data_IF_877154479710
#
_entry.id   IF_877154479710
#
_cell.length_a   1.000
_cell.length_b   1.000
_cell.length_c   1.000
_cell.angle_alpha   90.00
_cell.angle_beta   90.00
_cell.angle_gamma   90.00
#
_symmetry.space_group_name_H-M   'P 1'
#
loop_
_entity.id
_entity.type
_entity.pdbx_description
1 polymer ?
#
# COMPACT_ATOMS: atom_id res chain seq x y z
N UNK A 1 32.44 24.30 -16.76
CA UNK A 1 30.80 24.75 -16.07
C UNK A 1 30.05 23.83 -15.95
N UNK A 2 29.64 22.95 -17.22
CA UNK A 2 28.68 21.98 -17.18
C UNK A 2 28.79 20.75 -15.99
N UNK A 3 29.66 20.45 -15.76
CA UNK A 3 29.84 19.42 -14.45
C UNK A 3 29.06 19.95 -13.25
N UNK A 4 29.58 21.00 -12.42
CA UNK A 4 29.41 21.67 -11.37
C UNK A 4 27.70 22.17 -11.17
N UNK A 5 27.46 22.24 -13.10
CA UNK A 5 25.89 22.35 -12.84
C UNK A 5 24.96 20.96 -12.32
N UNK A 6 25.58 20.01 -13.06
CA UNK A 6 24.73 18.30 -13.07
C UNK A 6 25.20 18.13 -11.62
N UNK A 7 25.91 18.35 -11.11
CA UNK A 7 26.04 17.64 -9.36
C UNK A 7 25.31 18.47 -8.58
N UNK A 8 24.65 19.90 -8.99
CA UNK A 8 23.80 20.66 -8.10
C UNK A 8 22.28 20.15 -8.54
N UNK A 9 21.57 19.84 -10.03
CA UNK A 9 20.88 19.21 -9.74
C UNK A 9 20.72 18.27 -9.74
N UNK A 10 21.36 16.90 -9.18
CA UNK A 10 21.58 15.39 -9.06
C UNK A 10 21.08 15.77 -7.29
N UNK A 11 21.72 16.55 -6.46
CA UNK A 11 21.98 16.66 -5.31
C UNK A 11 19.98 17.74 -5.10
N UNK A 12 19.88 17.62 -5.53
CA UNK A 12 18.56 18.95 -5.55
C UNK A 12 17.43 17.67 -6.08
N UNK A 13 17.68 17.07 -6.65
CA UNK A 13 16.57 15.88 -7.32
C UNK A 13 16.35 14.80 -5.98
N UNK A 14 17.61 14.70 -5.59
CA UNK A 14 17.62 13.88 -4.53
C UNK A 14 16.90 13.96 -3.25
N UNK A 15 17.44 15.33 -3.30
CA UNK A 15 16.33 16.05 -1.91
C UNK A 15 15.07 15.60 -1.69
N UNK A 16 14.77 16.09 -3.08
CA UNK A 16 13.24 15.75 -3.60
C UNK A 16 12.50 14.43 -3.39
N UNK A 17 13.43 13.42 -4.02
CA UNK A 17 12.85 12.39 -3.38
C UNK A 17 12.88 11.91 -2.33
N UNK A 18 13.93 12.13 -0.87
CA UNK A 18 13.72 11.99 0.29
C UNK A 18 12.44 12.38 0.72
N UNK A 19 12.01 13.49 0.86
CA UNK A 19 11.11 14.08 1.33
C UNK A 19 9.61 13.26 1.83
N UNK A 20 9.11 11.98 0.99
CA UNK A 20 8.00 11.76 1.23
C UNK A 20 8.26 10.48 2.64
N UNK A 21 9.67 10.43 3.21
CA UNK A 21 9.39 9.35 4.42
C UNK A 21 8.89 10.09 5.47
N UNK A 22 7.63 10.75 5.87
CA UNK A 22 7.20 10.93 7.45
C UNK A 22 7.82 9.94 7.82
N UNK A 23 7.73 9.88 9.49
CA UNK A 23 6.95 9.41 10.71
C UNK A 23 6.46 9.16 11.31
N UNK A 24 5.04 8.93 10.51
CA UNK A 24 3.67 8.91 11.33
C UNK A 24 3.45 7.97 12.21
N UNK A 25 3.36 8.57 13.53
CA UNK A 25 2.75 7.44 14.56
C UNK A 25 1.58 6.07 14.14
N UNK A 26 1.24 5.47 14.66
CA UNK A 26 0.90 4.12 14.38
C UNK A 26 -0.63 4.50 14.15
N UNK A 27 -1.23 5.52 15.66
CA UNK A 27 -2.71 5.54 15.38
C UNK A 27 -2.96 6.96 14.43
N UNK A 28 -1.45 7.21 13.82
CA UNK A 28 -2.06 8.70 13.20
C UNK A 28 -2.55 8.02 11.23
N UNK A 29 -2.14 6.59 11.60
CA UNK A 29 -2.75 5.58 10.23
C UNK A 29 -4.14 5.33 10.08
N UNK A 30 -4.37 5.16 11.39
CA UNK A 30 -5.70 4.45 11.27
C UNK A 30 -6.55 5.92 10.51
N UNK A 31 -6.34 6.78 11.40
CA UNK A 31 -7.33 8.23 10.59
C UNK A 31 -6.97 8.56 9.31
N UNK A 32 -5.95 8.43 8.56
CA UNK A 32 -5.79 8.76 7.08
C UNK A 32 -5.98 7.69 6.46
N UNK A 33 -6.26 5.73 6.88
CA UNK A 33 -6.79 5.02 5.98
C UNK A 33 -7.98 5.02 6.09
N UNK A 34 -8.36 5.70 4.64
CA UNK A 34 -10.19 5.18 4.34
C UNK A 34 -10.37 4.05 3.75
N UNK A 35 -11.57 3.35 3.85
CA UNK A 35 -11.79 2.47 3.43
C UNK A 35 -11.71 1.94 2.03
N UNK A 36 -11.62 2.73 1.22
CA UNK A 36 -11.33 2.83 -0.81
C UNK A 36 -9.41 2.60 -0.79
N UNK A 37 -9.00 2.34 0.12
CA UNK A 37 -7.30 2.83 0.02
C UNK A 37 -6.66 1.22 0.66
N UNK A 38 -7.67 0.32 0.81
CA UNK A 38 -7.40 -1.24 1.10
C UNK A 38 -7.43 -1.75 0.01
N UNK A 39 -6.37 -2.73 -0.54
CA UNK A 39 -6.11 -3.89 -1.21
C UNK A 39 -7.69 -4.52 -1.40
N UNK A 40 -8.19 -4.28 -0.81
CA UNK A 40 -9.76 -4.98 -1.44
C UNK A 40 -11.17 -4.01 -0.43
N UNK A 41 -11.05 -3.30 -1.00
CA UNK A 41 -12.00 -2.34 -0.40
C UNK A 41 -13.08 -2.62 -0.34
N UNK A 42 -13.90 -3.26 -1.54
CA UNK A 42 -14.94 -4.22 -1.45
C UNK A 42 -14.47 -5.83 -0.63
N UNK A 43 -15.07 -5.98 0.23
CA UNK A 43 -15.07 -7.06 0.92
C UNK A 43 -15.98 -8.06 0.25
N UNK A 44 -16.79 -8.29 -0.03
CA UNK A 44 -17.90 -8.90 -0.26
C UNK A 44 -17.78 -9.65 -2.08
N UNK A 45 -17.05 -8.30 -2.76
CA UNK A 45 -16.36 -8.84 -4.17
C UNK A 45 -15.41 -9.80 -3.89
N UNK A 46 -14.24 -9.60 -3.26
CA UNK A 46 -13.35 -10.43 -2.94
C UNK A 46 -13.46 -11.86 -2.58
N UNK A 47 -14.63 -11.64 -1.67
CA UNK A 47 -15.28 -12.93 -1.12
C UNK A 47 -15.63 -13.68 -2.19
N UNK A 48 -16.13 -12.34 -3.10
CA UNK A 48 -17.20 -13.28 -4.46
C UNK A 48 -15.90 -13.93 -5.55
N UNK A 49 -14.90 -13.18 -5.50
CA UNK A 49 -14.13 -13.59 -6.56
C UNK A 49 -13.18 -14.26 -6.53
N UNK A 50 -13.12 -14.72 -4.86
CA UNK A 50 -12.06 -15.58 -4.37
C UNK A 50 -12.91 -17.15 -4.54
N UNK A 51 -14.17 -17.28 -4.08
CA UNK A 51 -15.28 -18.22 -4.07
C UNK A 51 -14.92 -18.92 -5.51
N UNK A 52 -15.01 -17.89 -6.55
CA UNK A 52 -15.51 -18.64 -7.52
C UNK A 52 -13.86 -18.92 -8.24
N UNK A 53 -12.76 -18.17 -7.83
CA UNK A 53 -11.14 -19.12 -7.92
C UNK A 53 -10.98 -20.40 -7.41
N UNK A 54 -11.52 -20.51 -6.07
CA UNK A 54 -11.40 -21.66 -5.46
C UNK A 54 -12.24 -22.80 -6.29
N UNK A 55 -13.15 -22.65 -6.35
CA UNK A 55 -13.70 -23.37 -7.31
C UNK A 55 -13.24 -23.67 -8.89
N UNK A 56 -12.83 -23.46 -9.49
CA UNK A 56 -12.27 -23.23 -10.93
C UNK A 56 -10.32 -24.22 -10.53
N UNK A 57 -9.89 -23.75 -9.71
CA UNK A 57 -8.74 -24.04 -9.36
C UNK A 57 -8.44 -25.34 -8.41
N UNK A 58 -9.32 -25.70 -7.75
CA UNK A 58 -9.33 -26.70 -6.57
C UNK A 58 -8.35 -26.60 -5.59
N UNK A 59 -7.71 -25.25 -5.85
CA UNK A 59 -7.20 -24.49 -4.62
C UNK A 59 -7.70 -24.32 -3.20
N UNK A 60 -7.09 -24.51 -1.99
CA UNK A 60 -7.35 -24.23 -0.87
C UNK A 60 -7.49 -22.74 -0.90
N UNK A 61 -8.47 -22.08 -0.07
CA UNK A 61 -8.16 -20.77 0.93
C UNK A 61 -7.14 -20.37 1.33
N UNK A 62 -5.76 -19.76 0.75
CA UNK A 62 -4.82 -19.04 1.01
C UNK A 62 -5.24 -17.81 1.99
N UNK A 63 -5.11 -17.74 2.99
CA UNK A 63 -5.71 -16.53 3.62
C UNK A 63 -5.57 -14.96 3.20
N UNK A 64 -6.15 -14.31 3.58
CA UNK A 64 -5.31 -12.47 3.43
C UNK A 64 -4.53 -12.35 4.46
N UNK A 65 -3.49 -12.14 3.54
CA UNK A 65 -1.87 -11.00 4.60
C UNK A 65 -3.33 -9.91 4.80
N UNK A 66 -3.25 -9.94 6.39
CA UNK A 66 -3.82 -8.56 6.81
C UNK A 66 -3.57 -7.37 6.51
N UNK A 67 -4.23 -6.89 5.65
CA UNK A 67 -4.37 -5.12 5.88
C UNK A 67 -4.90 -4.61 6.59
N UNK A 68 -3.65 -3.83 7.52
CA UNK A 68 -3.49 -3.26 8.72
C UNK A 68 -4.94 -2.23 8.63
N UNK A 69 -6.25 -3.20 9.74
CA UNK A 69 -7.04 -2.89 10.50
C UNK A 69 -6.89 -3.40 11.53
N UNK A 70 -8.04 -2.90 12.51
CA UNK A 70 -8.29 -3.32 14.08
C UNK A 70 -8.51 -4.45 14.07
N UNK A 71 -7.82 -5.74 13.40
CA UNK A 71 -8.03 -7.34 14.02
C UNK A 71 -8.67 -7.70 14.34
N UNK A 72 -10.61 -6.89 14.62
CA UNK A 72 -11.54 -7.58 14.84
C UNK A 72 -12.78 -8.38 13.78
N UNK A 73 -12.12 -10.10 13.88
CA UNK A 73 -12.96 -10.99 13.79
C UNK A 73 -14.28 -10.58 14.73
#
# INVERSE_FOLDING_TARGET
MGSRGAVVTGVLLLLLASSGCARVKPWERDLLARRDMGWSPDTLEAKREAHIYFSKEASMPGGSAGGGGCGCN
#
